data_IF_626782163966
#
_entry.id   IF_626782163966
#
_cell.length_a   1.000
_cell.length_b   1.000
_cell.length_c   1.000
_cell.angle_alpha   90.00
_cell.angle_beta   90.00
_cell.angle_gamma   90.00
#
_symmetry.space_group_name_H-M   'P 1'
#
loop_
_entity.id
_entity.type
_entity.pdbx_description
1 polymer ?
#
# COMPACT_ATOMS: atom_id res chain seq x y z
N UNK A 1 -14.15 9.29 -24.93
CA UNK A 1 -14.22 7.75 -23.85
C UNK A 1 -14.50 6.72 -24.62
N UNK A 2 -13.70 4.98 -24.44
CA UNK A 2 -14.31 4.23 -25.24
C UNK A 2 -15.21 3.31 -24.52
N UNK A 3 -15.39 2.15 -24.81
CA UNK A 3 -16.75 1.34 -24.13
C UNK A 3 -15.78 0.75 -22.91
N UNK A 4 -14.68 0.25 -23.19
CA UNK A 4 -13.42 0.36 -22.41
C UNK A 4 -13.50 1.09 -20.91
N UNK A 5 -13.42 2.89 -21.24
CA UNK A 5 -13.61 3.26 -20.18
C UNK A 5 -14.86 3.23 -19.64
N UNK A 6 -15.92 3.09 -20.30
CA UNK A 6 -17.23 2.99 -19.73
C UNK A 6 -17.41 1.88 -18.74
N UNK A 7 -17.10 1.08 -19.27
CA UNK A 7 -16.82 -0.58 -18.15
C UNK A 7 -16.39 -0.54 -17.01
N UNK A 8 -15.21 0.53 -16.83
CA UNK A 8 -13.97 0.60 -15.43
C UNK A 8 -14.77 1.28 -15.00
N UNK A 9 -15.28 2.49 -15.69
CA UNK A 9 -16.02 3.60 -14.70
C UNK A 9 -17.09 2.85 -13.52
N UNK A 10 -18.14 2.12 -14.71
CA UNK A 10 -19.23 1.31 -13.85
C UNK A 10 -18.75 0.48 -12.86
N UNK A 11 -17.68 -0.39 -13.24
CA UNK A 11 -16.77 -1.31 -12.33
C UNK A 11 -16.58 -0.65 -11.15
N UNK A 12 -16.11 0.37 -11.06
CA UNK A 12 -15.13 1.37 -9.61
C UNK A 12 -16.53 1.96 -9.43
N UNK A 13 -17.36 2.83 -9.61
CA UNK A 13 -18.81 3.25 -9.08
C UNK A 13 -19.08 2.01 -8.44
N UNK A 14 -19.46 0.24 -9.18
CA UNK A 14 -20.18 -0.47 -7.92
C UNK A 14 -19.15 -0.71 -6.68
N UNK A 15 -17.69 -0.94 -7.00
CA UNK A 15 -17.29 -1.10 -6.11
C UNK A 15 -16.55 0.06 -4.73
N UNK A 16 -16.95 1.22 -5.56
CA UNK A 16 -16.95 2.59 -4.82
C UNK A 16 -17.92 3.48 -4.59
N UNK A 17 -19.25 3.24 -4.33
CA UNK A 17 -20.71 4.04 -4.37
C UNK A 17 -20.48 5.86 -3.69
N UNK A 18 -19.57 5.53 -2.76
CA UNK A 18 -19.41 6.84 -2.53
C UNK A 18 -18.06 7.52 -3.29
N UNK A 19 -17.30 6.99 -3.06
CA UNK A 19 -15.53 7.98 -4.44
C UNK A 19 -14.50 6.82 -3.33
N UNK A 20 -13.75 6.40 -4.49
CA UNK A 20 -12.41 6.16 -3.53
C UNK A 20 -11.48 6.76 -3.05
N UNK A 21 -11.53 6.14 -1.93
CA UNK A 21 -10.33 7.19 -0.79
C UNK A 21 -9.30 7.39 -1.15
N UNK A 22 -8.34 8.26 -0.92
CA UNK A 22 -7.12 8.93 -1.57
C UNK A 22 -6.21 8.85 -0.72
N UNK A 23 -6.57 8.23 0.47
CA UNK A 23 -5.37 7.81 1.58
C UNK A 23 -5.14 6.38 1.91
N UNK A 24 -4.58 5.46 1.04
CA UNK A 24 -4.34 3.69 1.59
C UNK A 24 -2.74 3.44 2.15
N UNK A 25 -3.20 3.03 3.04
CA UNK A 25 -1.99 2.03 3.76
C UNK A 25 -1.68 0.77 3.67
N UNK A 26 -0.46 0.69 3.45
CA UNK A 26 0.21 -0.89 3.26
C UNK A 26 0.32 -1.44 4.78
N UNK A 27 -0.85 -1.57 5.11
CA UNK A 27 -0.69 -2.08 6.90
C UNK A 27 0.61 -3.06 6.91
N UNK A 28 1.10 -2.42 8.27
CA UNK A 28 2.57 -3.50 8.89
C UNK A 28 2.25 -4.62 9.34
N UNK A 29 2.92 -6.02 8.96
CA UNK A 29 2.66 -6.83 9.94
C UNK A 29 3.52 -6.92 10.95
N UNK A 30 3.06 -7.14 12.04
CA UNK A 30 3.47 -7.62 13.39
C UNK A 30 3.84 -9.15 13.93
N UNK A 31 5.32 -9.45 14.37
CA UNK A 31 5.30 -10.57 14.71
C UNK A 31 5.91 -10.94 16.43
N UNK A 32 5.39 -12.03 16.62
CA UNK A 32 5.36 -12.19 18.12
C UNK A 32 6.93 -13.01 18.50
N UNK A 33 7.57 -13.56 19.23
CA UNK A 33 8.70 -13.70 19.75
C UNK A 33 8.77 -15.11 19.14
N UNK A 34 8.02 -15.77 18.88
CA UNK A 34 8.12 -17.18 18.00
C UNK A 34 7.96 -17.07 16.46
N UNK A 35 7.48 -16.07 16.72
CA UNK A 35 7.88 -15.41 14.63
C UNK A 35 6.48 -16.00 14.33
N UNK A 36 5.21 -15.86 14.83
CA UNK A 36 4.08 -15.95 14.64
C UNK A 36 4.03 -14.89 14.38
N UNK A 37 2.64 -14.27 13.57
CA UNK A 37 1.83 -13.02 13.11
C UNK A 37 1.22 -12.23 14.31
N UNK A 38 1.70 -11.37 14.80
CA UNK A 38 0.45 -11.12 15.92
C UNK A 38 -0.52 -10.15 15.71
N UNK A 39 -1.57 -10.73 15.23
CA UNK A 39 -2.89 -10.27 14.85
C UNK A 39 -3.28 -8.83 15.98
N UNK A 40 -3.17 -9.13 17.14
CA UNK A 40 -3.67 -8.39 18.58
C UNK A 40 -3.00 -7.30 18.17
N UNK A 41 -1.30 -6.87 18.18
CA UNK A 41 -0.92 -5.85 17.96
C UNK A 41 -1.38 -4.95 16.47
N UNK A 42 -1.64 -5.98 15.57
CA UNK A 42 -2.09 -5.31 13.69
C UNK A 42 -3.68 -5.00 14.34
N UNK A 43 -4.17 -5.54 15.04
CA UNK A 43 -5.50 -4.79 15.32
C UNK A 43 -5.70 -3.75 16.09
N UNK A 44 -4.80 -3.10 16.82
CA UNK A 44 -4.24 -2.30 18.05
C UNK A 44 -3.74 -0.85 16.74
N UNK A 45 -2.86 -1.56 15.91
CA UNK A 45 -2.08 -0.68 14.91
C UNK A 45 -3.47 -0.08 14.12
N UNK A 46 -4.43 -1.04 13.55
CA UNK A 46 -5.55 -0.85 12.57
C UNK A 46 -5.85 0.27 13.15
N UNK A 47 -6.80 0.05 14.25
CA UNK A 47 -7.98 0.74 15.05
C UNK A 47 -6.87 2.41 15.13
N UNK A 48 -5.56 2.01 15.09
CA UNK A 48 -4.79 3.99 15.65
C UNK A 48 -4.87 4.19 14.26
N UNK A 49 -4.70 4.05 13.12
CA UNK A 49 -5.14 4.08 11.80
C UNK A 49 -5.95 4.42 11.09
N UNK A 50 -7.11 3.50 11.39
CA UNK A 50 -8.43 3.55 10.76
C UNK A 50 -9.91 5.12 10.74
N UNK A 51 -9.51 5.72 11.80
CA UNK A 51 -10.20 7.39 12.06
C UNK A 51 -8.93 7.98 10.44
N UNK A 52 -7.93 7.89 9.90
CA UNK A 52 -7.73 8.72 9.04
C UNK A 52 -7.69 7.85 7.46
N UNK A 53 -7.21 6.58 7.78
CA UNK A 53 -7.10 5.84 6.64
C UNK A 53 -8.50 4.97 6.19
N UNK A 54 -9.12 4.93 5.13
CA UNK A 54 -10.12 4.06 4.88
C UNK A 54 -9.75 2.70 3.55
N UNK A 55 -8.55 3.25 3.05
CA UNK A 55 -8.10 2.09 2.17
C UNK A 55 -6.99 1.45 2.79
N UNK A 56 -6.85 -0.20 2.64
CA UNK A 56 -5.45 -0.74 2.48
C UNK A 56 -5.21 -1.21 1.89
N UNK A 57 -3.91 -1.92 1.77
CA UNK A 57 -3.10 -3.01 1.15
C UNK A 57 -2.79 -4.06 1.93
N UNK A 58 -3.14 -5.42 1.93
CA UNK A 58 -2.91 -6.59 2.77
C UNK A 58 -2.86 -7.67 2.13
N UNK A 59 -1.46 -8.16 2.09
CA UNK A 59 -0.10 -7.65 2.61
C UNK A 59 0.14 -6.66 1.01
N UNK A 60 1.24 -5.53 2.02
CA UNK A 60 1.62 -4.73 1.17
C UNK A 60 3.49 -5.54 1.26
N UNK A 61 4.35 -4.71 0.33
CA UNK A 61 5.49 -4.40 0.45
C UNK A 61 6.03 -4.17 1.84
N UNK A 62 5.29 -3.05 2.51
CA UNK A 62 5.87 -2.41 3.87
C UNK A 62 5.36 -3.49 4.92
N UNK A 63 4.12 -4.30 5.10
CA UNK A 63 3.47 -5.80 5.26
C UNK A 63 4.60 -6.94 5.12
N UNK A 64 5.70 -6.67 4.68
CA UNK A 64 6.83 -7.75 4.24
C UNK A 64 5.86 -8.69 3.29
N UNK A 65 5.12 -8.52 2.53
CA UNK A 65 4.34 -9.08 1.25
C UNK A 65 4.83 -10.53 0.32
N UNK A 66 6.04 -9.73 0.14
CA UNK A 66 7.36 -10.33 -0.69
C UNK A 66 7.99 -11.41 -0.08
N UNK A 67 8.27 -11.45 1.50
CA UNK A 67 8.65 -11.85 2.21
C UNK A 67 7.72 -13.38 2.93
N UNK A 68 6.80 -12.69 2.89
CA UNK A 68 5.97 -13.71 3.42
C UNK A 68 5.30 -15.24 2.53
N UNK A 69 5.45 -16.64 3.51
CA UNK A 69 5.38 -17.43 2.73
C UNK A 69 3.26 -17.58 2.37
N UNK A 70 3.74 -18.03 1.68
CA UNK A 70 2.01 -18.73 1.20
C UNK A 70 1.26 -18.86 2.47
N UNK A 71 1.28 -19.68 3.39
CA UNK A 71 0.63 -19.71 4.07
C UNK A 71 0.35 -18.49 5.32
N UNK A 72 1.01 -17.59 5.49
CA UNK A 72 1.50 -16.16 5.92
C UNK A 72 0.54 -15.29 4.94
N UNK A 73 -0.12 -15.68 4.36
CA UNK A 73 -0.15 -14.57 2.95
C UNK A 73 -2.10 -15.19 3.31
N UNK A 74 -2.01 -16.26 3.31
CA UNK A 74 -3.19 -16.34 3.45
C UNK A 74 -4.11 -16.04 4.76
N UNK A 75 -3.37 -16.47 5.94
CA UNK A 75 -3.42 -15.65 7.32
C UNK A 75 -3.91 -14.35 7.69
N UNK A 76 -3.09 -13.40 6.27
CA UNK A 76 -2.97 -12.10 6.74
C UNK A 76 -4.59 -11.88 5.84
N UNK A 77 -4.95 -12.41 4.81
CA UNK A 77 -5.92 -12.42 4.10
C UNK A 77 -6.99 -12.76 4.60
N UNK A 78 -7.38 -13.85 5.49
CA UNK A 78 -8.37 -13.91 6.39
C UNK A 78 -8.43 -13.41 7.37
N UNK A 79 -6.93 -12.84 8.39
CA UNK A 79 -7.40 -11.55 9.73
C UNK A 79 -8.14 -9.90 8.48
N UNK A 80 -7.48 -9.74 7.56
CA UNK A 80 -7.73 -8.68 6.49
C UNK A 80 -9.49 -8.58 6.74
N UNK A 81 -10.05 -9.50 5.55
CA UNK A 81 -11.48 -9.71 5.25
C UNK A 81 -12.37 -9.99 6.56
N UNK A 82 -11.97 -10.66 8.01
CA UNK A 82 -12.66 -10.75 8.66
C UNK A 82 -12.85 -9.73 9.61
N UNK A 83 -11.45 -9.03 10.19
CA UNK A 83 -11.23 -7.69 10.93
C UNK A 83 -11.81 -6.50 10.72
N UNK A 84 -11.67 -6.48 9.35
CA UNK A 84 -12.02 -4.97 8.65
C UNK A 84 -13.81 -4.85 7.93
N UNK A 85 -14.06 -6.32 8.67
CA UNK A 85 -15.91 -6.38 7.66
C UNK A 85 -16.56 -5.51 8.97
N UNK A 86 -17.57 -4.63 7.79
CA UNK A 86 -18.29 -3.60 8.71
C UNK A 86 -17.79 -2.27 9.07
N UNK A 87 -16.39 -2.12 9.14
CA UNK A 87 -15.50 -1.00 9.51
C UNK A 87 -15.75 0.29 8.94
N UNK A 88 -16.72 0.23 7.10
CA UNK A 88 -16.20 1.15 6.35
C UNK A 88 -15.10 1.57 5.80
N UNK A 89 -14.35 0.35 5.48
CA UNK A 89 -12.99 0.26 4.91
C UNK A 89 -12.89 -0.61 3.39
N UNK A 90 -11.78 -0.24 2.50
CA UNK A 90 -11.46 -0.43 1.27
C UNK A 90 -10.21 -1.57 1.28
N UNK A 91 -9.95 -2.57 0.81
CA UNK A 91 -9.21 -3.86 0.97
C UNK A 91 -8.62 -4.10 -0.62
N UNK A 92 -7.29 -3.72 -0.39
CA UNK A 92 -7.18 -4.49 -1.74
C UNK A 92 -5.67 -5.59 -0.72
N UNK A 93 -6.42 -7.03 -1.80
CA UNK A 93 -5.51 -7.78 -1.30
C UNK A 93 -4.35 -8.03 -1.98
N UNK A 94 -3.28 -8.29 -1.37
CA UNK A 94 -1.82 -8.14 -1.88
C UNK A 94 -1.45 -9.28 -2.43
N UNK A 95 -1.01 -9.85 -3.53
CA UNK A 95 -0.52 -11.02 -4.34
C UNK A 95 0.49 -10.76 -4.92
N UNK A 96 1.70 -10.64 -4.05
CA UNK A 96 3.08 -10.31 -4.20
C UNK A 96 4.01 -11.41 -4.65
N UNK A 97 3.51 -11.66 -6.16
CA UNK A 97 4.32 -13.32 -6.12
C UNK A 97 5.49 -12.80 -7.46
N UNK A 98 6.48 -13.54 -7.83
CA UNK A 98 7.47 -13.00 -8.82
C UNK A 98 7.00 -13.43 -10.64
N UNK A 99 5.90 -13.85 -10.23
CA UNK A 99 5.13 -14.15 -11.31
C UNK A 99 3.72 -14.63 -12.13
N UNK A 100 3.00 -14.69 -12.55
CA UNK A 100 1.88 -15.19 -12.96
C UNK A 100 1.37 -16.51 -12.09
N UNK A 101 2.08 -17.63 -12.27
CA UNK A 101 1.64 -18.47 -11.64
C UNK A 101 1.76 -18.80 -10.46
N UNK A 102 3.11 -17.36 -10.00
CA UNK A 102 2.56 -17.60 -8.37
C UNK A 102 1.44 -16.66 -7.63
N UNK A 103 0.82 -15.70 -8.34
CA UNK A 103 -0.15 -15.25 -8.58
C UNK A 103 -1.74 -15.92 -8.34
N UNK A 104 -1.84 -16.81 -9.68
CA UNK A 104 -2.74 -17.79 -9.87
C UNK A 104 -2.99 -19.34 -8.35
N UNK A 105 -1.69 -19.51 -8.38
CA UNK A 105 -1.61 -20.49 -7.29
C UNK A 105 -2.16 -20.16 -5.83
N UNK A 106 -1.28 -18.75 -5.44
CA UNK A 106 -1.79 -18.14 -3.94
C UNK A 106 -3.53 -17.41 -3.91
N UNK A 107 -4.22 -16.86 -5.47
CA UNK A 107 -5.54 -16.60 -5.46
C UNK A 107 -6.62 -18.34 -5.75
N UNK A 108 -5.75 -19.19 -6.12
CA UNK A 108 -6.17 -20.70 -5.95
C UNK A 108 -6.78 -20.96 -4.53
N UNK A 109 -5.80 -21.00 -3.66
CA UNK A 109 -5.50 -21.07 -2.29
C UNK A 109 -5.98 -20.51 -1.75
N UNK A 110 -6.56 -19.29 -1.76
CA UNK A 110 -7.50 -17.89 -1.14
C UNK A 110 -8.87 -18.84 -1.78
N UNK A 111 -9.64 -18.83 -2.95
CA UNK A 111 -10.58 -19.18 -3.13
C UNK A 111 -10.57 -20.95 -2.35
N UNK A 112 -10.41 -21.50 -2.22
CA UNK A 112 -10.01 -23.17 -1.85
C UNK A 112 -10.28 -22.90 -0.13
N UNK A 113 -9.64 -21.50 0.51
CA UNK A 113 -10.12 -21.24 1.96
C UNK A 113 -11.53 -20.17 2.38
N UNK A 114 -11.97 -19.92 1.00
CA UNK A 114 -13.35 -19.07 1.01
C UNK A 114 -12.46 -18.03 1.75
N UNK A 115 -11.73 -17.64 1.53
CA UNK A 115 -11.37 -16.10 2.06
C UNK A 115 -12.34 -14.96 1.10
N UNK A 116 -12.85 -15.05 0.00
CA UNK A 116 -13.52 -14.20 -1.11
C UNK A 116 -14.74 -14.29 -0.66
N UNK A 117 -15.20 -15.46 0.21
CA UNK A 117 -16.64 -15.28 0.98
C UNK A 117 -17.82 -15.14 -0.04
N UNK A 118 -17.69 -15.23 -1.15
CA UNK A 118 -18.49 -15.12 -2.73
C UNK A 118 -18.26 -14.14 -3.54
N UNK A 119 -17.68 -14.78 -4.62
CA UNK A 119 -17.54 -13.32 -5.87
C UNK A 119 -19.01 -13.75 -6.41
N UNK A 120 -19.50 -12.18 -6.39
CA UNK A 120 -20.78 -11.99 -6.67
C UNK A 120 -20.47 -11.29 -8.33
N UNK A 121 -21.05 -11.94 -9.10
CA UNK A 121 -21.21 -11.60 -10.53
C UNK A 121 -21.93 -10.20 -10.99
N UNK A 122 -21.95 -9.27 -10.84
CA UNK A 122 -22.77 -8.47 -11.08
C UNK A 122 -22.65 -8.22 -12.96
N UNK A 123 -24.08 -7.49 -13.80
CA UNK A 123 -23.64 -7.76 -14.55
C UNK A 123 -22.15 -7.03 -15.66
N UNK A 124 -21.63 -6.08 -14.48
CA UNK A 124 -20.25 -5.47 -14.74
C UNK A 124 -19.10 -6.47 -14.58
N UNK A 125 -19.58 -7.70 -14.27
CA UNK A 125 -17.79 -8.74 -13.70
C UNK A 125 -18.06 -9.46 -12.67
N UNK A 126 -17.20 -10.04 -11.87
CA UNK A 126 -17.08 -10.50 -10.77
C UNK A 126 -16.52 -9.50 -9.72
N UNK A 127 -17.63 -9.50 -8.44
CA UNK A 127 -17.08 -8.83 -7.43
C UNK A 127 -16.79 -9.06 -6.47
N UNK A 128 -15.94 -9.04 -5.47
CA UNK A 128 -15.16 -9.60 -4.46
C UNK A 128 -15.81 -8.18 -3.24
N UNK A 129 -17.19 -8.98 -2.71
CA UNK A 129 -17.74 -8.16 -1.86
C UNK A 129 -18.43 -7.26 -1.82
N UNK A 130 -19.00 -6.63 -2.39
CA UNK A 130 -19.00 -4.79 -2.80
C UNK A 130 -19.02 -4.15 -1.47
N UNK A 131 -19.24 -4.21 -0.46
CA UNK A 131 -18.55 -3.41 0.65
C UNK A 131 -17.08 -3.56 1.66
N UNK A 132 -16.25 -4.01 0.86
CA UNK A 132 -15.04 -4.35 1.63
C UNK A 132 -13.77 -4.76 0.72
N UNK A 133 -13.92 -5.53 -0.20
CA UNK A 133 -12.58 -6.15 -0.93
C UNK A 133 -12.70 -5.65 -2.11
N UNK A 134 -11.92 -4.58 -2.81
CA UNK A 134 -12.06 -3.85 -3.83
C UNK A 134 -11.20 -4.65 -4.97
N UNK A 135 -10.56 -5.33 -4.91
CA UNK A 135 -9.54 -6.10 -5.90
C UNK A 135 -8.34 -6.73 -5.49
N UNK A 136 -7.58 -7.46 -6.27
CA UNK A 136 -6.28 -7.73 -5.94
C UNK A 136 -5.12 -7.07 -6.27
N UNK A 137 -3.96 -6.81 -5.46
CA UNK A 137 -2.85 -6.41 -6.40
C UNK A 137 -2.00 -6.89 -6.94
N UNK A 138 -1.40 -6.68 -7.82
CA UNK A 138 -0.73 -7.87 -8.59
C UNK A 138 0.83 -6.69 -8.45
N UNK A 139 2.22 -7.21 -8.93
CA UNK A 139 2.96 -6.44 -9.40
C UNK A 139 3.82 -7.26 -11.12
N UNK A 140 4.43 -6.27 -11.53
CA UNK A 140 4.93 -6.83 -13.08
C UNK A 140 5.41 -8.42 -12.87
N UNK A 141 5.72 -8.88 -13.58
CA UNK A 141 6.94 -10.35 -13.43
C UNK A 141 8.26 -9.41 -13.08
N UNK A 142 8.65 -10.66 -12.32
CA UNK A 142 10.13 -10.41 -11.40
C UNK A 142 10.91 -10.53 -12.76
N UNK A 143 11.99 -9.59 -13.28
CA UNK A 143 13.07 -9.80 -14.35
C UNK A 143 14.04 -8.48 -14.52
N UNK A 144 15.14 -8.27 -14.68
CA UNK A 144 15.83 -7.18 -14.96
C UNK A 144 15.76 -7.40 -16.88
N UNK A 145 15.80 -8.58 -17.31
CA UNK A 145 15.55 -8.44 -18.62
C UNK A 145 14.61 -8.18 -19.66
N UNK A 146 13.20 -8.95 -18.93
CA UNK A 146 12.43 -8.73 -19.34
C UNK A 146 11.89 -7.56 -20.36
N UNK A 147 11.56 -7.94 -21.58
CA UNK A 147 10.81 -6.79 -22.43
C UNK A 147 9.45 -6.30 -22.18
N UNK A 148 9.15 -5.26 -22.68
CA UNK A 148 7.72 -4.72 -22.13
C UNK A 148 6.49 -5.73 -22.99
N UNK A 149 7.02 -6.42 -23.61
CA UNK A 149 5.92 -7.64 -24.44
C UNK A 149 5.45 -9.05 -23.06
N UNK A 150 7.06 -9.46 -23.04
CA UNK A 150 7.13 -10.27 -21.63
C UNK A 150 6.40 -9.71 -20.38
N UNK A 151 6.20 -8.51 -20.10
CA UNK A 151 5.42 -7.88 -18.94
C UNK A 151 3.95 -7.70 -19.34
N UNK A 152 3.88 -7.05 -20.47
CA UNK A 152 2.62 -7.39 -20.92
C UNK A 152 1.55 -8.50 -21.08
N UNK A 153 2.84 -9.70 -21.19
CA UNK A 153 1.78 -10.84 -21.46
C UNK A 153 1.86 -11.36 -19.92
N UNK A 154 2.98 -11.18 -18.64
CA UNK A 154 2.08 -11.74 -17.52
C UNK A 154 1.31 -11.02 -17.11
N UNK A 155 1.13 -10.23 -16.97
CA UNK A 155 0.26 -9.22 -16.69
C UNK A 155 -1.26 -9.90 -17.29
N UNK A 156 -1.11 -9.71 -17.98
CA UNK A 156 -2.54 -10.10 -19.09
C UNK A 156 -3.16 -11.23 -18.84
N UNK A 157 -1.83 -12.31 -18.38
CA UNK A 157 -2.24 -13.50 -18.04
C UNK A 157 -3.42 -13.38 -16.47
N UNK A 158 -2.85 -12.65 -15.80
CA UNK A 158 -3.94 -12.10 -14.76
C UNK A 158 -4.78 -11.53 -14.94
N UNK A 159 -5.13 -10.28 -15.74
CA UNK A 159 -6.06 -9.60 -15.92
C UNK A 159 -7.06 -10.27 -16.68
N UNK A 160 -6.81 -11.36 -17.07
CA UNK A 160 -7.74 -12.29 -18.44
C UNK A 160 -8.46 -12.68 -17.53
N UNK A 161 -8.13 -12.93 -15.75
CA UNK A 161 -9.16 -13.54 -14.43
C UNK A 161 -10.32 -12.41 -14.42
N UNK A 162 -10.53 -11.15 -14.95
CA UNK A 162 -11.72 -10.25 -14.90
C UNK A 162 -11.60 -9.50 -13.18
N UNK A 163 -11.07 -10.18 -12.32
CA UNK A 163 -11.00 -9.83 -11.19
C UNK A 163 -10.68 -8.27 -11.24
N UNK A 164 -11.01 -7.22 -10.26
CA UNK A 164 -11.08 -5.38 -10.07
C UNK A 164 -9.22 -5.91 -9.59
N UNK A 165 -8.79 -5.46 -10.51
CA UNK A 165 -7.15 -5.48 -10.17
C UNK A 165 -6.12 -3.83 -10.06
N UNK A 166 -5.34 -3.67 -9.12
CA UNK A 166 -4.22 -2.45 -8.73
C UNK A 166 -2.74 -3.11 -9.24
N UNK A 167 -2.41 -2.63 -10.10
CA UNK A 167 -1.08 -2.67 -10.58
C UNK A 167 -0.34 -1.89 -9.97
N UNK A 168 0.62 -2.53 -9.40
CA UNK A 168 1.55 -1.71 -8.28
C UNK A 168 3.15 -2.27 -8.99
N UNK A 169 3.40 -0.68 -9.55
CA UNK A 169 5.10 -0.79 -9.99
C UNK A 169 5.53 -0.36 -8.61
N UNK A 170 7.09 -1.66 -8.71
CA UNK A 170 8.35 -1.36 -7.35
C UNK A 170 9.48 -1.84 -8.10
N UNK A 171 9.97 -1.08 -8.76
CA UNK A 171 11.36 -1.82 -9.43
C UNK A 171 12.53 -2.38 -8.37
N UNK A 172 12.38 -2.00 -7.75
CA UNK A 172 13.61 -2.10 -6.67
C UNK A 172 13.03 -3.27 -6.12
N UNK A 173 12.19 -4.11 -6.28
CA UNK A 173 12.24 -5.45 -6.07
C UNK A 173 11.71 -6.49 -7.24
N UNK A 174 10.76 -5.65 -8.36
CA UNK A 174 10.57 -6.38 -9.96
C UNK A 174 11.80 -6.45 -10.56
N UNK A 175 12.60 -5.78 -10.26
CA UNK A 175 13.62 -4.96 -11.04
C UNK A 175 13.41 -4.50 -12.89
N UNK A 176 12.42 -4.25 -12.91
CA UNK A 176 11.73 -3.35 -13.84
C UNK A 176 10.85 -3.00 -13.79
N UNK A 177 10.39 -1.62 -15.09
CA UNK A 177 9.09 -0.94 -15.28
C UNK A 177 8.14 -1.10 -16.03
N UNK A 178 7.13 -1.02 -15.99
CA UNK A 178 6.17 -1.07 -17.21
C UNK A 178 6.34 0.55 -17.98
N UNK A 179 6.57 0.36 -18.77
CA UNK A 179 6.50 1.00 -20.10
C UNK A 179 4.65 2.06 -20.37
N UNK A 180 5.16 3.86 -20.35
CA UNK A 180 3.91 4.31 -20.03
C UNK A 180 2.91 4.02 -21.55
N UNK A 181 3.55 2.92 -22.60
CA UNK A 181 3.15 2.28 -24.29
C UNK A 181 2.00 1.58 -23.32
N UNK A 182 2.54 0.54 -22.67
CA UNK A 182 2.28 -1.16 -22.33
C UNK A 182 1.20 -0.54 -21.26
N UNK A 183 1.24 0.16 -20.24
CA UNK A 183 0.17 0.41 -19.39
C UNK A 183 -0.87 0.81 -20.17
N UNK A 184 -0.68 2.28 -21.12
CA UNK A 184 -1.74 2.51 -22.20
C UNK A 184 -2.33 1.69 -22.81
N UNK A 185 -1.94 0.06 -23.60
CA UNK A 185 -2.59 -0.85 -23.98
C UNK A 185 -3.51 -1.73 -22.81
N UNK A 186 -2.75 -2.01 -21.87
CA UNK A 186 -3.37 -2.42 -20.96
C UNK A 186 -4.78 -1.90 -20.27
N UNK A 187 -4.16 -0.80 -20.37
CA UNK A 187 -5.72 0.11 -19.64
C UNK A 187 -7.10 0.22 -20.85
N UNK A 188 -6.59 0.19 -22.01
CA UNK A 188 -7.51 -0.15 -23.08
C UNK A 188 -7.94 -1.90 -23.11
N UNK A 189 -7.30 -2.28 -22.86
CA UNK A 189 -7.83 -4.22 -22.97
C UNK A 189 -8.42 -4.24 -22.42
N UNK A 190 -8.28 -3.87 -20.41
CA UNK A 190 -8.66 -4.65 -19.31
C UNK A 190 -9.38 -3.76 -18.60
N UNK A 191 -10.81 -3.46 -18.86
CA UNK A 191 -11.60 -2.85 -17.82
C UNK A 191 -11.34 -2.71 -16.29
N UNK A 192 -11.54 -3.99 -16.21
CA UNK A 192 -10.74 -4.44 -14.88
C UNK A 192 -9.72 -4.12 -14.06
N UNK A 193 -8.61 -3.47 -14.66
CA UNK A 193 -7.35 -2.66 -14.13
C UNK A 193 -7.97 -1.16 -13.74
N UNK A 194 -8.28 -0.88 -12.49
CA UNK A 194 -9.03 -0.10 -11.72
C UNK A 194 -8.14 1.16 -11.14
N UNK A 195 -6.60 0.57 -10.63
CA UNK A 195 -6.18 0.92 -9.79
C UNK A 195 -4.39 0.79 -9.99
N UNK A 196 -3.45 2.14 -10.26
CA UNK A 196 -2.45 2.00 -10.42
C UNK A 196 -1.44 2.97 -8.83
N UNK A 197 -0.78 1.46 -8.52
CA UNK A 197 0.36 2.42 -7.66
C UNK A 197 1.79 2.49 -8.09
N UNK A 198 2.05 3.92 -8.51
CA UNK A 198 3.50 4.12 -8.01
C UNK A 198 4.40 4.00 -7.63
N UNK A 199 5.61 3.20 -7.16
CA UNK A 199 6.32 3.62 -6.07
C UNK A 199 8.04 3.52 -6.70
N UNK A 200 7.62 3.86 -7.89
CA UNK A 200 9.54 3.62 -9.10
C UNK A 200 9.93 4.97 -8.02
N UNK A 201 9.33 6.30 -7.83
CA UNK A 201 10.04 7.58 -7.48
C UNK A 201 10.00 8.06 -8.94
N UNK A 202 10.10 7.44 -10.36
CA UNK A 202 10.44 8.11 -11.57
C UNK A 202 9.26 9.02 -12.01
N UNK A 203 7.83 8.44 -11.92
CA UNK A 203 6.45 8.95 -12.02
C UNK A 203 6.39 8.65 -13.38
N UNK A 204 6.99 7.60 -14.34
CA UNK A 204 6.80 7.76 -15.65
C UNK A 204 5.71 7.73 -16.48
N UNK A 205 4.64 6.96 -15.84
CA UNK A 205 3.34 6.43 -16.31
C UNK A 205 2.11 7.85 -15.89
N UNK A 206 2.50 8.37 -14.82
CA UNK A 206 1.83 9.10 -14.11
C UNK A 206 1.69 10.72 -14.77
N UNK A 207 2.95 10.92 -15.43
CA UNK A 207 3.71 12.20 -15.65
C UNK A 207 3.91 12.19 -17.43
N UNK A 208 3.30 10.72 -17.70
CA UNK A 208 3.08 10.93 -19.31
C UNK A 208 2.24 11.33 -20.25
N UNK A 209 2.00 11.35 -21.09
CA UNK A 209 0.30 11.91 -22.46
C UNK A 209 -0.23 11.14 -22.60
N UNK A 210 0.43 9.91 -22.33
CA UNK A 210 -0.71 8.44 -22.87
C UNK A 210 -1.84 8.60 -22.19
N UNK A 211 -2.74 8.24 -22.34
CA UNK A 211 -4.51 8.09 -21.85
C UNK A 211 -3.92 6.99 -20.67
N UNK A 212 -4.30 7.36 -19.42
CA UNK A 212 -4.60 6.39 -18.28
C UNK A 212 -6.39 5.46 -18.46
N UNK A 213 -7.01 5.62 -19.32
CA UNK A 213 -8.19 4.92 -19.56
C UNK A 213 -8.97 5.18 -18.23
N UNK A 214 -8.81 6.18 -17.28
CA UNK A 214 -9.60 6.60 -16.50
C UNK A 214 -9.68 5.38 -15.08
N UNK A 215 -7.81 5.18 -14.96
CA UNK A 215 -7.28 4.42 -13.92
C UNK A 215 -6.97 5.59 -12.78
N UNK A 216 -7.63 5.07 -11.18
CA UNK A 216 -6.65 5.72 -10.41
C UNK A 216 -5.44 5.44 -9.75
N UNK A 217 -4.79 7.05 -10.36
CA UNK A 217 -3.35 6.60 -9.92
C UNK A 217 -3.37 7.23 -8.39
N UNK A 218 -2.44 6.27 -7.51
CA UNK A 218 -2.14 6.49 -6.62
C UNK A 218 -0.42 6.55 -6.43
N UNK A 219 0.34 7.22 -5.56
CA UNK A 219 1.43 7.69 -5.57
C UNK A 219 2.16 6.67 -4.35
N UNK A 220 3.43 5.36 -4.50
CA UNK A 220 3.74 5.32 -3.25
C UNK A 220 4.99 5.54 -3.45
N UNK A 221 5.63 6.56 -3.81
CA UNK A 221 7.02 6.72 -3.46
C UNK A 221 6.98 7.96 -2.22
N UNK A 222 7.79 7.78 -1.63
CA UNK A 222 7.74 8.81 -0.30
C UNK A 222 8.34 10.29 -0.83
N UNK A 223 7.91 11.06 0.39
CA UNK A 223 8.46 12.67 0.57
C UNK A 223 7.43 13.64 -0.67
N UNK A 224 8.07 14.76 -0.33
CA UNK A 224 6.67 15.91 -1.32
C UNK A 224 5.50 15.58 -1.20
N UNK A 225 4.87 15.40 -0.29
CA UNK A 225 3.48 15.24 -0.31
C UNK A 225 2.40 16.10 -1.19
N UNK A 226 2.76 17.34 -0.79
CA UNK A 226 1.75 18.58 -0.86
C UNK A 226 1.95 18.65 -2.49
N UNK A 227 2.94 17.87 -3.37
CA UNK A 227 3.13 18.22 -4.85
C UNK A 227 2.16 17.54 -5.63
N UNK A 228 2.41 16.41 -5.22
CA UNK A 228 1.61 15.22 -6.45
C UNK A 228 0.33 15.30 -6.68
N UNK A 229 -0.54 15.77 -5.66
CA UNK A 229 -2.10 15.68 -6.01
C UNK A 229 -2.41 16.41 -6.85
N UNK A 230 -3.47 16.19 -7.74
CA UNK A 230 -4.54 17.08 -8.62
C UNK A 230 -4.26 18.51 -8.20
N UNK A 231 -5.20 18.25 -7.42
CA UNK A 231 -5.23 20.07 -6.77
C UNK A 231 -3.54 20.84 -6.74
N UNK A 232 -2.67 20.25 -6.53
CA UNK A 232 -1.48 20.68 -6.50
C UNK A 232 -0.99 20.85 -8.15
N UNK A 233 -1.39 20.31 -9.07
CA UNK A 233 -1.40 20.68 -10.53
C UNK A 233 -0.62 19.20 -10.22
N UNK A 234 -0.60 18.35 -9.67
CA UNK A 234 0.08 16.99 -9.87
C UNK A 234 -0.23 15.70 -10.51
N UNK A 235 0.23 14.47 -10.93
CA UNK A 235 -0.33 13.63 -11.58
C UNK A 235 -1.76 12.81 -10.67
N UNK A 236 -1.64 12.61 -9.49
CA UNK A 236 -2.10 11.26 -9.02
C UNK A 236 -3.26 12.09 -8.45
N UNK A 237 -4.71 11.43 -8.22
CA UNK A 237 -5.82 11.12 -7.55
C UNK A 237 -5.30 11.05 -6.08
N UNK A 238 -4.54 10.18 -5.37
CA UNK A 238 -4.42 9.99 -4.35
C UNK A 238 -3.23 8.95 -4.19
N UNK A 239 -2.71 8.96 -2.35
CA UNK A 239 -1.83 8.06 -1.89
C UNK A 239 -1.63 6.74 -1.39
N UNK A 240 -0.41 6.08 -1.86
CA UNK A 240 -0.86 4.91 -1.31
C UNK A 240 0.42 4.51 -0.68
N UNK A 241 0.73 5.05 0.67
CA UNK A 241 2.21 5.21 1.11
C UNK A 241 2.63 4.40 2.32
N UNK A 242 3.81 4.18 2.40
CA UNK A 242 4.16 3.41 3.63
C UNK A 242 4.16 4.39 5.36
N UNK A 243 4.47 5.45 4.99
CA UNK A 243 4.14 6.65 5.82
C UNK A 243 2.62 6.88 6.58
N UNK A 244 1.87 5.84 5.65
CA UNK A 244 0.56 6.21 6.42
C UNK A 244 0.37 5.24 7.74
N UNK A 245 1.16 4.00 8.29
CA UNK A 245 0.80 3.08 9.22
C UNK A 245 1.76 4.15 10.24
N UNK A 246 2.29 5.78 10.21
CA UNK A 246 3.02 6.15 11.11
C UNK A 246 2.14 7.46 11.36
N UNK A 247 2.47 8.57 10.08
CA UNK A 247 1.52 9.83 10.22
C UNK A 247 0.10 9.77 9.38
N UNK A 248 -0.46 9.44 9.69
CA UNK A 248 -2.00 8.74 9.12
C UNK A 248 -2.84 9.93 8.95
N UNK A 249 -2.66 10.71 9.96
CA UNK A 249 -3.14 12.49 10.69
C UNK A 249 -2.86 13.40 9.47
N UNK A 250 -1.32 13.38 9.76
CA UNK A 250 -1.04 14.67 8.61
C UNK A 250 -0.69 13.99 7.37
N UNK A 251 -0.77 12.75 6.40
CA UNK A 251 -1.31 12.82 5.57
C UNK A 251 -2.73 12.96 5.00
N UNK A 252 -3.57 13.00 5.77
CA UNK A 252 -4.95 12.63 5.52
C UNK A 252 -5.02 14.53 5.60
N UNK A 253 -4.42 15.21 6.76
CA UNK A 253 -4.43 16.77 6.49
C UNK A 253 -3.82 17.89 5.48
N UNK A 254 -2.52 16.96 4.65
CA UNK A 254 -1.85 17.68 3.73
C UNK A 254 -3.18 17.24 2.34
N UNK A 255 -3.93 15.75 2.98
CA UNK A 255 -4.78 16.44 1.52
C UNK A 255 -6.11 17.25 1.40
N UNK A 256 -6.42 17.32 2.80
CA UNK A 256 -7.69 18.41 3.04
C UNK A 256 -7.52 19.43 3.10
N UNK A 257 -6.46 20.19 3.01
CA UNK A 257 -5.64 21.12 2.81
C UNK A 257 -5.66 21.63 1.55
N UNK A 258 -5.02 20.69 0.71
CA UNK A 258 -4.98 20.45 -0.92
C UNK A 258 -6.43 20.86 -1.20
N UNK A 259 -7.37 20.32 -0.87
CA UNK A 259 -8.66 19.71 -1.21
C UNK A 259 -9.56 21.69 -1.54
N UNK A 260 -8.93 22.38 -0.16
CA UNK A 260 -9.68 23.45 0.33
C UNK A 260 -8.51 24.65 -0.35
N UNK A 261 -7.57 24.08 -0.87
CA UNK A 261 -7.05 25.41 -1.99
C UNK A 261 -5.87 25.86 -0.50
N UNK A 262 -5.92 25.32 0.23
CA UNK A 262 -4.64 25.44 1.32
C UNK A 262 -3.38 25.10 1.40
N UNK A 263 -2.76 25.19 0.43
CA UNK A 263 -1.78 25.33 -0.45
C UNK A 263 0.13 25.21 0.79
N UNK A 264 -0.39 26.60 1.69
CA UNK A 264 0.85 26.97 2.55
C UNK A 264 0.92 25.58 3.79
N UNK A 265 -0.41 25.63 4.13
CA UNK A 265 -0.60 24.34 5.18
C UNK A 265 -0.36 23.20 4.99
N UNK A 266 -0.53 22.72 3.55
CA UNK A 266 0.22 21.46 2.88
C UNK A 266 1.41 21.10 3.18
N UNK A 267 1.96 22.15 3.02
CA UNK A 267 3.53 22.43 2.40
C UNK A 267 3.71 22.06 3.60
N UNK A 268 3.87 23.23 4.47
CA UNK A 268 3.89 23.01 5.85
C UNK A 268 4.06 21.70 6.65
N UNK A 269 2.98 21.06 6.60
CA UNK A 269 2.58 19.51 7.07
C UNK A 269 3.54 18.59 6.14
N UNK A 270 3.39 18.81 5.16
CA UNK A 270 4.42 17.86 3.93
C UNK A 270 5.98 18.16 4.59
N UNK A 271 6.46 19.48 4.27
CA UNK A 271 7.36 19.27 4.51
C UNK A 271 7.91 18.75 5.94
N UNK A 272 7.24 18.60 7.12
CA UNK A 272 7.89 17.96 8.59
C UNK A 272 7.96 16.76 8.14
N UNK A 273 6.76 15.62 7.52
CA UNK A 273 6.78 14.67 7.79
C UNK A 273 7.90 13.91 6.51
N UNK A 274 8.24 14.62 5.60
CA UNK A 274 9.17 14.26 4.75
C UNK A 274 10.52 14.23 5.82
N UNK A 275 10.60 15.61 5.75
CA UNK A 275 11.57 15.47 6.57
C UNK A 275 12.50 14.26 7.74
N UNK A 276 10.76 13.88 8.53
CA UNK A 276 11.27 12.83 9.28
C UNK A 276 11.50 11.59 8.83
N UNK A 277 10.77 11.24 7.76
CA UNK A 277 10.51 10.18 6.88
C UNK A 277 11.96 9.87 6.58
N UNK A 278 12.25 11.06 5.56
CA UNK A 278 14.00 10.74 4.69
C UNK A 278 15.15 10.91 5.92
N UNK A 279 15.17 11.48 6.91
CA UNK A 279 16.02 10.79 8.47
C UNK A 279 16.41 9.38 8.71
N UNK A 280 15.15 8.90 8.33
CA UNK A 280 14.77 7.34 9.56
C UNK A 280 14.93 6.41 8.10
N UNK A 281 14.40 7.01 7.10
CA UNK A 281 14.87 5.84 5.98
C UNK A 281 16.59 5.85 5.85
N UNK A 282 17.17 7.28 6.29
CA UNK A 282 18.45 6.90 5.98
C UNK A 282 19.16 6.10 6.85
N UNK A 283 18.60 6.25 8.29
CA UNK A 283 19.24 5.60 9.79
C UNK A 283 18.63 4.08 9.08
N UNK A 284 17.92 3.40 8.93
CA UNK A 284 17.15 1.78 8.34
C UNK A 284 18.12 1.56 7.29
N UNK A 285 18.54 2.32 6.33
CA UNK A 285 19.03 2.20 4.94
C UNK A 285 20.54 1.02 4.91
N UNK A 286 21.25 0.62 6.10
CA UNK A 286 22.16 -0.29 6.29
C UNK A 286 21.66 -0.90 6.49
N UNK A 287 21.05 -1.25 6.95
CA UNK A 287 20.46 -3.03 7.35
C UNK A 287 19.59 -4.06 6.58
N UNK A 288 20.68 -5.21 6.79
CA UNK A 288 20.28 -6.57 5.96
C UNK A 288 19.28 -6.78 5.96
N UNK A 289 18.42 -6.90 6.66
CA UNK A 289 17.32 -7.55 6.90
C UNK A 289 15.35 -6.68 6.90
N UNK A 290 15.38 -7.19 6.25
CA UNK A 290 13.90 -6.39 5.41
C UNK A 290 13.90 -5.45 4.80
N UNK A 291 13.14 -4.76 4.22
CA UNK A 291 13.20 -3.23 3.79
C UNK A 291 13.12 -1.80 4.18
N UNK A 292 13.84 -0.82 3.87
CA UNK A 292 13.74 0.51 4.35
C UNK A 292 12.28 0.60 4.21
N UNK A 293 11.34 0.52 3.71
CA UNK A 293 9.76 0.86 3.76
C UNK A 293 9.67 0.31 5.22
N UNK A 294 9.85 -0.91 5.26
CA UNK A 294 9.10 -1.56 6.91
C UNK A 294 9.64 -1.27 7.92
N UNK A 295 11.39 -1.29 7.61
CA UNK A 295 11.96 -1.17 8.93
C UNK A 295 11.95 0.17 9.21
N UNK A 296 11.90 1.28 8.66
CA UNK A 296 11.23 2.62 8.97
C UNK A 296 10.03 3.05 9.58
N UNK A 297 8.93 2.13 9.26
CA UNK A 297 7.82 2.39 9.88
C UNK A 297 7.80 2.11 11.24
N UNK A 298 8.14 0.41 11.07
CA UNK A 298 8.17 -0.22 12.20
C UNK A 298 8.83 0.36 13.35
N UNK A 299 10.28 1.10 13.11
CA UNK A 299 11.24 1.77 14.29
C UNK A 299 10.38 3.32 14.78
N UNK A 300 9.44 3.59 13.57
CA UNK A 300 8.54 5.06 14.70
C UNK A 300 7.34 4.26 14.94
N UNK A 301 6.72 3.45 14.40
CA UNK A 301 5.54 2.70 14.95
C UNK A 301 5.78 2.44 16.33
N UNK A 302 7.00 1.75 16.62
CA UNK A 302 7.57 1.43 17.77
C UNK A 302 7.05 2.67 19.22
N UNK A 303 7.73 3.42 18.62
CA UNK A 303 7.16 5.15 19.37
C UNK A 303 6.04 5.44 19.61
N UNK A 304 4.51 5.32 18.33
CA UNK A 304 4.10 5.51 18.95
C UNK A 304 2.78 4.87 19.73
N UNK A 305 3.53 3.16 19.78
CA UNK A 305 2.62 2.46 20.23
C UNK A 305 2.75 2.33 21.76
N UNK A 306 4.13 2.89 22.09
CA UNK A 306 5.11 2.61 23.42
C UNK A 306 5.10 3.88 24.01
N UNK A 307 5.07 5.15 23.37
CA UNK A 307 5.27 6.24 23.90
C UNK A 307 6.45 6.61 24.44
N UNK A 308 6.82 7.41 25.63
CA UNK A 308 7.94 7.42 26.36
C UNK A 308 8.71 6.18 26.89
N UNK A 309 7.61 5.07 26.47
CA UNK A 309 8.12 3.99 27.55
C UNK A 309 8.92 2.81 25.81
N UNK A 310 9.07 3.37 24.98
CA UNK A 310 9.44 2.41 23.78
C UNK A 310 11.16 2.69 24.15
N UNK A 311 11.80 3.11 24.54
CA UNK A 311 13.57 3.44 24.70
C UNK A 311 13.39 1.99 25.58
N UNK A 312 12.66 1.49 26.19
CA UNK A 312 13.39 0.46 27.42
C UNK A 312 12.03 -0.85 26.87
N UNK A 313 11.43 -0.76 25.94
CA UNK A 313 10.73 -2.21 25.17
C UNK A 313 11.78 -2.41 24.34
N UNK A 314 11.80 -3.56 24.14
CA UNK A 314 12.63 -4.91 22.81
C UNK A 314 12.45 -4.15 21.49
N UNK A 315 13.15 -4.02 20.96
CA UNK A 315 12.65 -3.95 19.41
C UNK A 315 11.74 -4.45 18.50
N UNK A 316 10.87 -4.15 17.75
CA UNK A 316 10.15 -4.86 16.84
C UNK A 316 10.77 -6.15 16.09
N UNK A 317 10.11 -6.88 15.97
CA UNK A 317 10.85 -8.25 15.19
C UNK A 317 10.44 -7.96 13.83
N UNK A 318 11.11 -8.45 13.33
CA UNK A 318 11.31 -8.25 11.48
C UNK A 318 10.80 -9.70 11.03
N UNK A 319 10.54 -10.15 9.83
CA UNK A 319 9.94 -11.33 9.87
C UNK A 319 11.25 -12.34 9.46
N UNK A 320 12.61 -11.82 9.34
CA UNK A 320 13.58 -12.74 9.46
C UNK A 320 14.22 -13.22 10.33
N UNK A 321 13.29 -13.10 11.52
CA UNK A 321 13.34 -13.36 13.09
C UNK A 321 14.16 -12.66 14.13
N UNK A 322 14.68 -11.41 13.55
CA UNK A 322 15.86 -10.11 13.93
C UNK A 322 14.83 -9.53 14.45
N UNK A 323 15.37 -8.75 15.26
CA UNK A 323 14.94 -7.70 15.98
C UNK A 323 15.94 -6.25 15.38
N UNK A 324 14.97 -4.88 14.93
CA UNK A 324 15.33 -3.74 15.11
C UNK A 324 16.29 -3.41 15.74
N UNK A 325 17.36 -2.93 15.88
CA UNK A 325 18.46 -2.75 16.95
C UNK A 325 18.28 -1.40 17.32
N UNK A 326 19.00 -1.43 18.88
CA UNK A 326 18.61 -0.69 19.66
C UNK A 326 19.56 0.64 19.33
N UNK A 327 20.58 0.72 18.57
CA UNK A 327 21.09 1.99 18.25
C UNK A 327 19.96 2.87 17.04
N UNK A 328 19.55 1.87 15.59
CA UNK A 328 18.75 2.40 15.49
C UNK A 328 16.78 3.33 15.96
N UNK A 329 16.52 2.27 17.12
CA UNK A 329 15.36 3.09 17.96
C UNK A 329 15.59 4.49 18.32
N UNK A 330 16.87 4.47 19.04
CA UNK A 330 17.43 5.17 19.72
C UNK A 330 17.56 6.88 18.92
N UNK A 331 18.46 6.87 17.34
CA UNK A 331 18.40 7.53 16.66
C UNK A 331 17.03 7.80 15.74
N UNK A 332 15.98 6.77 15.74
CA UNK A 332 14.64 7.67 16.00
C UNK A 332 13.84 7.71 16.60
N UNK A 333 13.88 7.62 17.58
CA UNK A 333 13.51 8.41 18.82
C UNK A 333 13.76 9.75 19.10
N UNK A 334 15.03 10.22 18.84
CA UNK A 334 15.74 11.80 18.65
C UNK A 334 15.06 12.36 17.42
N UNK A 335 14.92 11.74 16.52
CA UNK A 335 14.42 12.14 15.06
C UNK A 335 13.09 13.00 15.70
N UNK A 336 11.85 11.79 16.18
CA UNK A 336 11.03 12.22 15.92
C UNK A 336 10.78 13.04 17.17
N UNK A 337 11.65 12.96 18.67
CA UNK A 337 11.68 14.16 19.57
C UNK A 337 11.95 15.45 19.01
N UNK A 338 13.14 15.35 18.21
CA UNK A 338 13.30 17.17 17.59
C UNK A 338 12.69 17.31 16.40
N UNK A 339 11.53 16.81 15.85
CA UNK A 339 10.74 17.14 15.35
C UNK A 339 8.90 17.30 15.75
N UNK A 340 9.27 16.92 17.54
CA UNK A 340 7.57 17.32 18.24
C UNK A 340 6.59 16.18 18.25
N UNK A 341 7.12 14.80 17.55
CA UNK A 341 6.24 13.92 16.98
C UNK A 341 6.30 12.84 18.28
N UNK A 342 7.06 12.59 18.87
CA UNK A 342 7.65 11.57 19.90
C UNK A 342 6.01 11.95 21.20
N UNK A 343 5.43 11.01 21.22
CA UNK A 343 4.31 10.86 21.94
C UNK A 343 4.57 11.01 23.35
N UNK A 344 3.93 10.80 24.17
CA UNK A 344 3.94 10.71 25.68
C UNK A 344 3.42 9.42 26.00
N UNK A 345 2.41 9.30 25.41
CA UNK A 345 1.46 8.18 25.66
C UNK A 345 1.27 7.21 24.51
N UNK A 346 2.09 6.28 24.90
CA UNK A 346 1.32 5.02 23.30
C UNK A 346 -0.31 4.39 23.10
N UNK A 347 -0.35 4.27 21.62
CA UNK A 347 -1.99 3.38 21.58
C UNK A 347 -1.99 2.11 22.05
N UNK A 348 -0.77 1.01 22.36
CA UNK A 348 -0.84 0.39 22.67
C UNK A 348 -0.96 0.34 24.19
N UNK A 349 -0.85 1.05 24.95
CA UNK A 349 -0.20 1.18 26.56
C UNK A 349 -2.01 0.72 27.22
#
# INVERSE_FOLDING_TARGET
MNDRQMERISLVRTIFPDNIPRLWCPLLTHYQDDRTIDFERMKSHFAYISPWVKGFLIPGSTGDGWELSEEETLQLAEFAVDHMRNKNIHLLIGLLRPDAGGVKGTLSAMKERNVFHSLEHTGAGPVMNPHHICGITICPPRGKSLSQAEIDSGLSDILDMALPTALYQLPQLTENEVAPETFAHLTEKYPNLIFFKDSSGNDRIASSSVDKGGVFLVRGAEGDYARWLREAGGPYDGFLLSTANSFPRELRSVIESLEKGDFKAAGETSERISTVIGKIFAIVQPLIHGNAFTNANKAIDHFFAYGSKAANRPGPLLHAGVRLPQEILSATGKVLDSQGFLPERGYWE
#
